data_IF_017241352103
#
_entry.id   IF_017241352103
#
_cell.length_a   1.000
_cell.length_b   1.000
_cell.length_c   1.000
_cell.angle_alpha   90.00
_cell.angle_beta   90.00
_cell.angle_gamma   90.00
#
_symmetry.space_group_name_H-M   'P 1'
#
loop_
_entity.id
_entity.type
_entity.pdbx_description
1 polymer ?
#
# COMPACT_ATOMS: atom_id res chain seq x y z
N UNK A 1 -3.24 29.48 42.45
CA UNK A 1 -3.67 27.82 42.31
C UNK A 1 -3.85 27.83 40.90
N UNK A 2 -3.50 28.23 39.56
CA UNK A 2 -3.88 27.96 38.42
C UNK A 2 -3.02 27.33 37.89
N UNK A 3 -2.24 27.11 38.19
CA UNK A 3 -0.75 26.09 37.61
C UNK A 3 -0.95 24.80 36.89
N UNK A 4 -1.91 24.07 37.97
CA UNK A 4 -2.02 22.56 37.11
C UNK A 4 -3.30 22.72 36.71
N UNK A 5 -4.07 23.50 36.21
CA UNK A 5 -5.22 23.50 35.37
C UNK A 5 -5.07 23.65 34.05
N UNK A 6 -3.63 24.25 33.66
CA UNK A 6 -3.59 24.57 32.48
C UNK A 6 -2.13 23.56 31.93
N UNK A 7 -1.75 23.18 32.90
CA UNK A 7 -0.76 21.54 32.62
C UNK A 7 -1.84 20.74 32.13
N UNK A 8 -2.91 20.20 32.69
CA UNK A 8 -3.58 19.17 32.34
C UNK A 8 -4.21 19.41 31.12
N UNK A 9 -4.72 20.63 30.74
CA UNK A 9 -5.38 20.81 29.03
C UNK A 9 -3.60 21.03 28.12
N UNK A 10 -2.72 20.48 28.85
CA UNK A 10 -1.55 20.46 27.28
C UNK A 10 -1.71 19.17 27.37
N UNK A 11 -2.02 17.92 27.97
CA UNK A 11 -1.91 16.94 28.02
C UNK A 11 -2.85 16.16 27.20
N UNK A 12 -3.98 17.08 26.80
CA UNK A 12 -4.88 16.13 25.99
C UNK A 12 -4.80 16.51 24.81
N UNK A 13 -4.25 17.20 24.38
CA UNK A 13 -4.00 17.95 22.72
C UNK A 13 -2.51 17.05 21.93
N UNK A 14 -2.29 15.99 22.92
CA UNK A 14 -1.47 15.55 21.50
C UNK A 14 -1.70 14.88 20.89
N UNK A 15 -1.33 15.28 19.59
CA UNK A 15 -1.48 14.69 18.47
C UNK A 15 -1.20 13.30 18.18
N UNK A 16 -2.06 12.44 17.73
CA UNK A 16 -2.22 11.07 18.10
C UNK A 16 -0.80 11.24 16.63
N UNK A 17 0.44 10.98 17.21
CA UNK A 17 1.59 10.59 16.61
C UNK A 17 1.22 9.36 16.03
N UNK A 18 2.00 9.66 14.80
CA UNK A 18 1.70 8.39 13.95
C UNK A 18 2.25 7.19 14.06
N UNK A 19 1.31 5.57 14.59
CA UNK A 19 1.82 4.76 15.29
C UNK A 19 1.99 3.69 14.37
N UNK A 20 2.80 3.13 14.44
CA UNK A 20 2.59 1.97 13.57
C UNK A 20 2.83 0.33 14.07
N UNK A 21 2.33 0.66 15.81
CA UNK A 21 2.60 -0.42 16.71
C UNK A 21 0.61 -0.55 16.70
N UNK A 22 0.43 -1.96 16.44
CA UNK A 22 -1.12 -2.23 16.70
C UNK A 22 -0.52 -3.98 16.98
N UNK A 23 -1.36 -3.74 18.15
CA UNK A 23 -1.20 -5.20 18.88
C UNK A 23 -0.22 -5.71 19.50
N UNK A 24 1.06 -4.58 19.29
CA UNK A 24 2.62 -5.06 20.25
C UNK A 24 3.72 -5.21 18.55
N UNK A 25 2.86 -4.88 17.65
CA UNK A 25 3.77 -5.71 16.71
C UNK A 25 3.52 -3.98 15.57
N UNK A 26 4.94 -3.62 15.41
CA UNK A 26 5.08 -2.61 14.09
C UNK A 26 4.60 -3.49 12.96
N UNK A 27 3.35 -3.08 12.38
CA UNK A 27 3.08 -3.41 11.27
C UNK A 27 3.38 -2.94 9.64
N UNK A 28 4.50 -1.96 9.81
CA UNK A 28 5.04 -1.63 8.97
C UNK A 28 5.98 -2.13 8.50
N UNK A 29 6.99 -2.85 9.61
CA UNK A 29 7.63 -3.62 9.28
C UNK A 29 7.74 -4.92 9.03
N UNK A 30 6.33 -5.53 9.66
CA UNK A 30 5.77 -7.05 9.43
C UNK A 30 5.39 -7.40 8.29
N UNK A 31 4.61 -6.50 7.30
CA UNK A 31 3.78 -6.31 6.77
C UNK A 31 3.88 -5.16 4.97
N UNK A 32 5.65 -5.24 5.11
CA UNK A 32 5.92 -4.19 4.19
C UNK A 32 5.16 -4.33 2.50
N UNK A 33 5.07 -5.71 2.54
CA UNK A 33 4.00 -6.20 1.05
C UNK A 33 2.97 -5.23 1.22
N UNK A 34 2.28 -4.91 2.26
CA UNK A 34 1.03 -4.71 1.96
C UNK A 34 0.92 -2.94 2.47
N UNK A 35 1.32 -2.54 3.16
CA UNK A 35 1.39 -1.18 3.95
C UNK A 35 1.51 -0.20 3.00
N UNK A 36 1.42 0.81 3.34
CA UNK A 36 1.21 1.68 2.78
C UNK A 36 2.88 2.89 2.50
N UNK A 37 3.86 2.96 1.81
CA UNK A 37 4.76 3.81 1.66
C UNK A 37 4.39 5.15 1.96
N UNK A 38 5.52 5.61 3.33
CA UNK A 38 4.96 7.30 3.86
C UNK A 38 4.57 8.29 2.66
N UNK A 39 3.70 8.92 2.66
CA UNK A 39 3.33 9.89 1.87
C UNK A 39 2.91 11.33 2.81
N UNK A 40 4.37 12.57 2.27
CA UNK A 40 4.30 13.72 2.80
C UNK A 40 2.97 14.17 2.46
N UNK A 41 1.98 14.83 3.87
CA UNK A 41 0.58 15.13 4.08
C UNK A 41 0.37 16.27 3.18
N UNK A 42 1.82 17.50 2.68
CA UNK A 42 1.59 18.34 1.65
C UNK A 42 1.36 17.90 0.66
N UNK A 43 1.39 16.77 0.29
CA UNK A 43 1.31 16.43 -1.47
C UNK A 43 0.48 15.80 -1.45
N UNK A 44 -0.95 16.01 -0.47
CA UNK A 44 -2.33 15.61 -0.58
C UNK A 44 -3.44 16.67 -1.25
N UNK A 45 -4.23 16.64 -1.96
CA UNK A 45 -4.85 17.32 -2.66
C UNK A 45 -5.49 18.31 -1.52
N UNK A 46 -5.94 19.50 -1.13
CA UNK A 46 -6.79 20.41 -0.70
C UNK A 46 -5.73 20.08 0.88
N UNK A 47 -4.63 20.24 1.25
CA UNK A 47 -4.43 19.54 2.43
C UNK A 47 -4.92 20.05 3.92
N UNK A 48 -5.28 21.38 3.66
CA UNK A 48 -6.02 22.07 4.84
C UNK A 48 -7.96 21.96 4.53
N UNK A 49 -8.73 20.81 3.87
CA UNK A 49 -9.10 20.60 4.02
C UNK A 49 -9.60 19.64 5.06
N UNK A 50 -11.07 19.58 5.81
CA UNK A 50 -11.44 18.87 6.84
C UNK A 50 -11.56 17.47 6.69
N UNK A 51 -11.07 16.90 5.27
CA UNK A 51 -11.28 15.72 4.99
C UNK A 51 -9.92 15.39 5.20
N UNK A 52 -9.21 16.51 4.47
CA UNK A 52 -7.37 15.95 4.55
C UNK A 52 -7.05 16.34 6.22
N UNK A 53 -7.43 16.75 6.88
CA UNK A 53 -7.04 16.86 8.46
C UNK A 53 -7.19 15.53 8.77
N UNK A 54 -8.64 14.92 8.60
CA UNK A 54 -9.02 13.70 9.07
C UNK A 54 -8.17 12.68 8.78
N UNK A 55 -8.19 12.45 7.52
CA UNK A 55 -7.30 11.41 7.03
C UNK A 55 -5.60 11.37 7.66
N UNK A 56 -5.50 12.11 7.75
CA UNK A 56 -3.69 12.97 8.59
C UNK A 56 -4.15 12.13 10.13
N UNK A 57 -5.19 12.39 10.96
CA UNK A 57 -5.50 12.02 12.25
C UNK A 57 -5.67 10.88 12.62
N UNK A 58 -6.37 10.04 11.70
CA UNK A 58 -7.28 8.64 11.64
C UNK A 58 -6.14 7.35 11.16
N UNK A 59 -5.86 7.99 10.20
CA UNK A 59 -5.03 7.27 9.25
C UNK A 59 -3.72 6.72 9.66
N UNK A 60 -3.17 7.95 10.08
CA UNK A 60 -1.51 8.08 10.67
C UNK A 60 -1.38 6.66 11.92
N UNK A 61 -2.61 6.51 12.77
CA UNK A 61 -2.44 6.03 14.00
C UNK A 61 -1.98 4.52 14.23
N UNK A 62 -1.94 3.74 12.61
CA UNK A 62 -1.52 2.77 12.79
C UNK A 62 -0.41 1.86 11.87
N UNK A 63 -0.41 3.31 10.69
CA UNK A 63 0.45 3.02 9.84
C UNK A 63 0.47 3.94 8.71
N UNK A 64 1.71 4.46 7.73
CA UNK A 64 1.80 5.92 7.15
C UNK A 64 0.68 6.47 6.44
N UNK A 65 0.77 7.53 6.24
CA UNK A 65 -0.19 8.27 5.29
C UNK A 65 -0.63 7.58 4.22
N UNK A 66 -2.16 6.72 4.31
CA UNK A 66 -2.26 6.62 2.40
C UNK A 66 -2.85 7.85 2.30
N UNK A 67 -2.19 7.98 0.84
CA UNK A 67 -2.62 8.98 -0.30
C UNK A 67 -4.53 8.59 -0.92
N UNK A 68 -5.29 9.55 -1.04
CA UNK A 68 -6.54 9.52 -1.40
C UNK A 68 -6.57 8.57 -2.84
N UNK A 69 -5.46 8.82 -3.98
CA UNK A 69 -5.37 8.13 -5.07
C UNK A 69 -4.91 6.88 -5.06
N UNK A 70 -4.77 6.17 -4.00
CA UNK A 70 -4.36 4.59 -3.93
C UNK A 70 -5.34 3.62 -3.88
N UNK A 71 -6.96 4.17 -3.81
CA UNK A 71 -7.88 3.27 -4.30
C UNK A 71 -8.93 4.16 -5.20
N UNK A 72 -9.51 3.12 -5.56
CA UNK A 72 -10.89 3.95 -6.44
C UNK A 72 -12.03 4.12 -6.11
N UNK A 73 -12.86 5.20 -6.27
CA UNK A 73 -14.14 5.40 -5.53
C UNK A 73 -14.84 4.44 -5.63
N UNK A 74 -15.16 3.54 -6.01
CA UNK A 74 -15.59 2.08 -5.85
C UNK A 74 -14.65 1.30 -4.66
N UNK A 75 -13.73 1.70 -4.06
CA UNK A 75 -12.94 0.50 -3.33
C UNK A 75 -12.88 1.23 -1.64
N UNK A 76 -12.67 2.58 -2.25
CA UNK A 76 -12.93 3.53 -0.48
C UNK A 76 -14.19 3.39 0.62
N UNK A 77 -14.99 2.96 -0.26
CA UNK A 77 -16.37 2.33 1.13
C UNK A 77 -15.77 1.13 1.76
N UNK A 78 -15.61 -0.08 0.99
CA UNK A 78 -14.76 -1.21 1.68
C UNK A 78 -13.47 -1.00 2.80
N UNK A 79 -12.57 0.36 2.36
CA UNK A 79 -11.53 0.39 3.32
C UNK A 79 -11.73 1.03 3.80
N UNK A 80 -12.91 2.32 4.07
CA UNK A 80 -12.84 2.60 5.60
C UNK A 80 -13.83 2.01 6.35
N UNK A 81 -14.70 0.82 5.98
CA UNK A 81 -15.89 -0.14 6.82
C UNK A 81 -14.38 -1.20 7.53
N UNK A 82 -13.37 -1.55 7.04
CA UNK A 82 -12.74 -1.98 7.52
C UNK A 82 -11.60 -1.47 8.28
N UNK A 83 -11.47 -0.40 8.29
CA UNK A 83 -10.85 0.83 9.11
C UNK A 83 -11.53 1.02 10.56
N UNK A 84 -12.68 1.09 10.05
CA UNK A 84 -13.75 1.78 11.11
C UNK A 84 -14.13 0.11 12.28
N UNK A 85 -13.77 -0.80 11.70
CA UNK A 85 -13.72 -2.47 12.23
C UNK A 85 -12.56 -2.70 13.13
N UNK A 86 -11.25 -2.03 12.17
CA UNK A 86 -10.44 -2.53 13.52
C UNK A 86 -10.23 -1.47 14.61
N UNK A 87 -10.62 -0.02 14.24
CA UNK A 87 -10.52 0.92 15.33
C UNK A 87 -11.37 0.52 16.50
N UNK A 88 -12.63 -0.16 16.04
CA UNK A 88 -13.48 -0.71 16.83
C UNK A 88 -13.27 -1.41 17.92
N UNK A 89 -12.34 -2.70 17.07
CA UNK A 89 -11.76 -3.52 17.95
C UNK A 89 -10.26 -3.30 18.98
N UNK A 90 -9.55 -2.06 18.58
CA UNK A 90 -8.59 -1.57 19.52
C UNK A 90 -9.65 -0.87 20.64
N UNK A 91 -10.66 -0.11 20.36
CA UNK A 91 -11.34 0.54 21.41
C UNK A 91 -11.86 -0.44 22.66
N UNK A 92 -13.00 -1.46 21.98
CA UNK A 92 -13.15 -3.11 22.70
C UNK A 92 -12.23 -3.40 23.64
N UNK A 93 -11.07 -3.68 23.05
CA UNK A 93 -10.08 -4.07 24.28
C UNK A 93 -9.53 -3.01 24.98
N UNK A 94 -9.69 -1.73 25.16
CA UNK A 94 -9.49 -0.58 26.17
C UNK A 94 -7.99 -0.24 25.45
N UNK A 95 -7.86 -0.63 24.20
CA UNK A 95 -6.25 -0.02 23.51
C UNK A 95 -5.12 -0.57 23.79
N UNK A 96 -5.78 -2.07 24.41
CA UNK A 96 -4.26 -2.82 24.68
C UNK A 96 -3.72 -3.20 23.22
N UNK A 97 -4.46 -3.66 22.12
CA UNK A 97 -4.41 -3.08 20.39
C UNK A 97 -3.64 -2.29 20.29
N UNK A 98 -3.79 -0.71 21.17
CA UNK A 98 -3.51 0.37 20.45
C UNK A 98 -4.16 1.69 21.01
N UNK A 99 -3.86 2.94 21.24
CA UNK A 99 -5.14 3.73 21.65
C UNK A 99 -4.80 4.55 20.18
N UNK A 100 -6.40 4.11 19.72
CA UNK A 100 -6.83 5.07 18.60
C UNK A 100 -8.16 4.93 19.14
N UNK A 101 -7.92 7.05 18.22
CA UNK A 101 -9.10 7.64 17.88
C UNK A 101 -9.95 7.78 17.10
N UNK A 102 -11.21 7.28 17.17
CA UNK A 102 -12.48 7.20 16.27
C UNK A 102 -12.80 8.69 15.95
N UNK A 103 -13.52 8.51 14.54
CA UNK A 103 -14.30 9.88 13.67
C UNK A 103 -15.35 9.74 14.71
N UNK A 104 -16.20 11.42 14.99
CA UNK A 104 -17.29 11.18 14.97
C UNK A 104 -17.79 11.67 13.63
N UNK A 105 -19.15 11.78 13.40
CA UNK A 105 -20.25 11.31 12.62
C UNK A 105 -19.61 12.76 11.36
N UNK A 106 -19.52 13.79 11.50
CA UNK A 106 -19.30 15.15 11.09
C UNK A 106 -18.05 14.89 9.93
N UNK A 107 -16.91 14.52 11.10
CA UNK A 107 -15.24 13.54 10.56
C UNK A 107 -15.18 12.47 9.71
N UNK A 108 -15.96 11.52 9.77
CA UNK A 108 -16.49 10.66 8.82
C UNK A 108 -16.98 10.88 7.44
N UNK A 109 -18.04 11.68 7.40
CA UNK A 109 -18.56 12.04 6.31
C UNK A 109 -17.65 12.92 5.88
N UNK A 110 -16.77 14.00 5.90
CA UNK A 110 -15.83 15.09 5.59
C UNK A 110 -14.90 13.71 4.76
N UNK A 111 -14.43 12.81 5.50
CA UNK A 111 -13.44 11.50 5.27
C UNK A 111 -13.45 11.29 4.13
N UNK A 112 -14.72 10.56 4.16
CA UNK A 112 -15.30 9.77 2.87
C UNK A 112 -15.63 10.87 1.67
N UNK A 113 -16.16 12.41 1.93
CA UNK A 113 -16.52 12.79 0.94
C UNK A 113 -15.06 13.01 0.15
N UNK A 114 -13.54 13.51 1.25
CA UNK A 114 -12.75 13.68 0.36
C UNK A 114 -11.88 13.04 -0.17
N UNK A 115 -12.10 11.27 -0.01
CA UNK A 115 -11.14 9.97 -0.25
C UNK A 115 -12.31 10.16 -1.90
N UNK A 116 -13.37 10.03 -1.63
CA UNK A 116 -14.23 9.71 -3.19
C UNK A 116 -14.22 10.80 -4.01
N UNK A 117 -13.90 11.92 -4.03
CA UNK A 117 -13.42 13.17 -4.47
C UNK A 117 -12.02 12.95 -5.29
N UNK A 118 -11.35 12.53 -4.15
CA UNK A 118 -9.62 12.26 -4.42
C UNK A 118 -9.59 11.02 -4.97
N UNK A 119 -9.83 10.16 -5.18
CA UNK A 119 -10.02 8.78 -5.28
C UNK A 119 -9.17 8.84 -6.73
N UNK A 120 -8.62 7.62 -6.89
CA UNK A 120 -7.79 6.62 -8.07
C UNK A 120 -8.70 7.10 -9.18
N UNK A 121 -8.38 7.50 -10.22
CA UNK A 121 -9.16 7.13 -11.70
C UNK A 121 -8.18 6.10 -12.29
N UNK A 122 -9.21 4.94 -12.11
CA UNK A 122 -8.57 3.66 -12.82
C UNK A 122 -8.32 3.95 -14.32
N UNK A 123 -7.39 3.09 -15.17
CA UNK A 123 -7.52 2.67 -16.64
C UNK A 123 -8.47 2.35 -16.82
N UNK A 124 -9.18 2.60 -17.84
CA UNK A 124 -10.67 2.00 -18.07
C UNK A 124 -10.19 0.06 -18.03
N UNK A 125 -11.04 -1.06 -17.88
CA UNK A 125 -11.62 -1.85 -18.61
C UNK A 125 -11.19 -1.98 -20.14
N UNK A 126 -10.90 -3.13 -20.68
CA UNK A 126 -10.73 -3.72 -21.90
C UNK A 126 -12.12 -3.88 -21.99
N UNK A 127 -12.69 -3.67 -23.68
CA UNK A 127 -14.10 -4.25 -24.10
C UNK A 127 -13.33 -5.36 -24.27
N UNK A 128 -14.45 -6.74 -24.69
CA UNK A 128 -14.35 -8.06 -24.40
C UNK A 128 -13.55 -8.01 -25.59
N UNK A 129 -12.00 -8.62 -26.06
CA UNK A 129 -11.47 -8.91 -27.26
C UNK A 129 -10.25 -9.45 -26.74
N UNK A 130 -9.09 -9.76 -27.50
CA UNK A 130 -7.75 -10.39 -27.66
C UNK A 130 -7.32 -9.32 -25.98
N UNK A 131 -6.10 -9.99 -25.29
CA UNK A 131 -5.32 -9.16 -24.32
C UNK A 131 -4.86 -8.03 -24.95
N UNK A 132 -4.33 -7.24 -23.95
CA UNK A 132 -3.53 -6.19 -24.19
C UNK A 132 -2.36 -6.51 -24.81
N UNK A 133 -1.58 -6.05 -25.48
CA UNK A 133 -0.24 -6.65 -26.13
C UNK A 133 0.83 -5.01 -26.25
N UNK A 134 1.59 -5.51 -25.53
CA UNK A 134 3.46 -5.11 -25.92
C UNK A 134 2.95 -3.49 -24.58
N UNK A 135 3.47 -2.43 -24.85
CA UNK A 135 2.67 -1.23 -23.85
C UNK A 135 1.76 -1.29 -23.25
N UNK A 136 0.96 -1.64 -23.64
CA UNK A 136 -0.55 -1.43 -22.52
C UNK A 136 -0.57 -2.78 -21.71
N UNK A 137 -0.25 -4.11 -22.13
CA UNK A 137 0.05 -4.74 -21.09
C UNK A 137 1.34 -4.98 -20.01
N UNK A 138 2.47 -4.43 -20.32
CA UNK A 138 3.15 -3.75 -19.59
C UNK A 138 3.12 -3.10 -18.63
N UNK A 139 2.75 -1.74 -18.88
CA UNK A 139 1.70 -0.56 -18.26
C UNK A 139 0.58 -1.29 -17.45
N UNK A 140 -0.22 -2.24 -17.43
CA UNK A 140 -1.13 -2.57 -16.95
C UNK A 140 -1.26 -3.74 -16.17
N UNK A 141 0.21 -4.21 -16.55
CA UNK A 141 0.89 -5.23 -15.11
C UNK A 141 1.81 -4.11 -13.98
N UNK A 142 2.48 -3.23 -14.82
CA UNK A 142 3.76 -2.89 -13.85
C UNK A 142 2.73 -1.98 -12.65
N UNK A 143 1.78 -0.69 -13.28
CA UNK A 143 1.17 -0.10 -12.50
C UNK A 143 -0.05 -0.84 -11.89
N UNK A 144 -0.57 -1.69 -12.22
CA UNK A 144 -1.59 -2.85 -11.84
C UNK A 144 -0.68 -3.83 -10.46
N UNK A 145 0.59 -3.31 -10.33
CA UNK A 145 0.92 -4.74 -9.27
C UNK A 145 0.37 -4.27 -8.02
N UNK A 146 0.02 -3.33 -7.63
CA UNK A 146 -0.29 -2.99 -5.77
C UNK A 146 -1.85 -2.47 -5.81
N UNK A 147 -2.08 -1.69 -6.81
CA UNK A 147 -3.69 -1.15 -6.88
C UNK A 147 -3.97 -1.06 -8.00
N UNK A 148 -5.05 -0.75 -8.69
CA UNK A 148 -5.38 -0.34 -9.76
C UNK A 148 -4.81 0.11 -10.42
N UNK A 149 -4.83 -0.29 -11.62
CA UNK A 149 -3.66 0.65 -13.18
C UNK A 149 -4.30 1.92 -13.18
N UNK A 150 -3.53 3.42 -12.86
CA UNK A 150 -4.03 4.62 -13.12
C UNK A 150 -4.24 4.99 -14.34
N UNK A 151 -5.48 5.69 -14.93
CA UNK A 151 -5.21 6.23 -16.30
C UNK A 151 -4.36 7.36 -16.21
N UNK A 152 -3.22 6.98 -17.46
CA UNK A 152 -2.43 8.24 -17.68
C UNK A 152 -2.65 9.16 -17.90
N UNK A 153 -4.26 9.81 -18.50
CA UNK A 153 -4.30 11.05 -18.79
C UNK A 153 -4.61 11.75 -17.29
N UNK A 154 -4.72 11.43 -16.41
CA UNK A 154 -5.06 11.87 -14.82
C UNK A 154 -3.73 12.53 -14.56
N UNK A 155 -2.82 12.40 -14.73
CA UNK A 155 -1.18 13.37 -14.29
C UNK A 155 -1.07 13.72 -15.86
N UNK A 156 -0.21 15.13 -15.71
CA UNK A 156 0.33 16.24 -17.06
C UNK A 156 1.71 15.23 -17.30
N UNK A 157 1.83 15.00 -19.02
CA UNK A 157 3.00 13.95 -19.51
C UNK A 157 4.11 14.53 -18.90
N UNK A 158 4.31 15.96 -18.45
CA UNK A 158 5.72 16.32 -17.74
C UNK A 158 5.70 15.99 -16.26
N UNK A 159 5.37 15.28 -15.76
CA UNK A 159 4.98 14.88 -14.23
C UNK A 159 5.27 13.68 -14.04
N UNK A 160 5.45 12.76 -15.18
CA UNK A 160 5.40 10.87 -15.03
C UNK A 160 6.78 11.13 -14.82
N UNK A 161 8.06 11.52 -15.30
CA UNK A 161 9.48 11.23 -14.92
C UNK A 161 9.46 11.41 -12.92
N UNK A 162 8.99 12.20 -12.62
CA UNK A 162 8.45 12.23 -11.27
C UNK A 162 8.13 11.45 -10.28
N UNK A 163 7.09 11.11 -11.26
CA UNK A 163 5.87 9.92 -10.58
C UNK A 163 6.16 8.46 -10.70
N UNK A 164 7.55 8.08 -11.55
CA UNK A 164 7.88 7.17 -11.52
C UNK A 164 9.21 6.92 -10.77
N UNK A 165 9.83 7.62 -10.23
CA UNK A 165 10.79 8.09 -9.54
C UNK A 165 10.61 7.88 -8.26
N UNK A 166 9.58 8.33 -7.84
CA UNK A 166 8.43 7.92 -6.61
C UNK A 166 8.13 7.14 -5.95
N UNK A 167 7.43 6.29 -7.35
CA UNK A 167 7.04 4.77 -7.45
C UNK A 167 7.89 3.83 -7.13
N UNK A 168 9.42 4.33 -7.72
CA UNK A 168 10.59 3.44 -7.37
C UNK A 168 10.94 3.50 -5.98
N UNK A 169 10.84 4.69 -5.34
CA UNK A 169 10.91 4.74 -3.89
C UNK A 169 10.21 3.71 -3.23
N UNK A 170 9.20 4.19 -3.47
CA UNK A 170 7.84 2.82 -2.77
C UNK A 170 7.84 1.75 -2.88
N UNK A 171 8.49 1.22 -4.06
CA UNK A 171 8.73 -0.11 -4.59
C UNK A 171 10.10 -0.57 -3.61
N UNK A 172 11.12 0.09 -3.53
CA UNK A 172 12.08 -0.21 -2.30
C UNK A 172 11.20 -0.56 -1.35
N UNK A 173 10.46 0.70 -0.63
CA UNK A 173 10.05 0.30 1.07
C UNK A 173 9.41 -0.87 0.93
N UNK A 174 8.34 -1.00 0.21
CA UNK A 174 7.58 -2.23 -0.17
C UNK A 174 8.57 -3.75 -0.29
N UNK A 175 9.52 -3.33 -0.52
CA UNK A 175 10.59 -4.41 -0.57
C UNK A 175 10.20 -5.80 -1.84
N UNK A 176 10.06 -4.45 -3.09
CA UNK A 176 9.70 -4.61 -4.13
C UNK A 176 11.24 -3.94 -5.22
N UNK A 177 11.67 -5.12 -6.56
CA UNK A 177 12.32 -4.34 -7.17
C UNK A 177 11.85 -3.10 -7.89
N UNK A 178 12.71 -2.02 -8.13
CA UNK A 178 12.48 -0.92 -9.01
C UNK A 178 11.88 -1.15 -10.42
N UNK A 179 11.38 -0.29 -10.88
CA UNK A 179 11.44 -0.51 -12.67
C UNK A 179 12.44 -0.67 -13.55
N UNK A 180 12.86 -1.93 -13.90
CA UNK A 180 13.94 -1.95 -15.21
C UNK A 180 13.52 -0.93 -16.14
N UNK A 181 14.53 -0.86 -16.83
CA UNK A 181 14.80 0.41 -18.22
C UNK A 181 13.51 -0.04 -18.97
N UNK A 182 13.94 -1.29 -19.51
CA UNK A 182 12.62 -1.80 -20.40
C UNK A 182 11.57 -1.57 -20.40
N UNK A 183 10.82 -1.58 -19.06
CA UNK A 183 9.29 -1.47 -18.31
C UNK A 183 9.12 -0.10 -18.34
N UNK A 184 10.09 0.64 -17.93
CA UNK A 184 10.00 2.29 -18.32
C UNK A 184 9.70 2.62 -19.61
N UNK A 185 10.39 2.30 -20.32
CA UNK A 185 10.49 2.23 -21.93
C UNK A 185 8.99 2.00 -22.37
N UNK A 186 8.47 0.89 -22.08
CA UNK A 186 7.12 0.68 -22.57
C UNK A 186 5.93 1.27 -21.69
N UNK A 187 6.16 1.90 -20.30
CA UNK A 187 5.22 2.55 -19.84
C UNK A 187 4.64 3.81 -20.67
N UNK A 188 6.63 5.01 -20.67
CA UNK A 188 6.16 6.07 -21.97
C UNK A 188 5.60 5.83 -22.82
N UNK A 189 5.91 4.48 -24.05
CA UNK A 189 5.23 4.57 -24.94
C UNK A 189 3.78 4.42 -24.90
N UNK A 190 3.49 3.48 -23.68
CA UNK A 190 1.69 3.86 -23.50
C UNK A 190 1.51 5.35 -22.79
N UNK A 191 2.21 6.19 -22.39
CA UNK A 191 1.58 7.13 -21.85
C UNK A 191 1.92 8.15 -23.28
N UNK A 192 2.64 7.99 -24.21
CA UNK A 192 2.77 8.72 -25.28
C UNK A 192 1.23 8.48 -26.00
N UNK A 193 1.04 7.24 -26.34
CA UNK A 193 0.13 6.61 -26.85
C UNK A 193 -1.44 7.44 -26.58
N UNK A 194 -1.18 7.59 -25.19
CA UNK A 194 -2.87 7.63 -24.27
C UNK A 194 -2.98 9.05 -24.07
N UNK A 195 -1.95 10.00 -24.60
CA UNK A 195 -1.81 11.39 -24.83
C UNK A 195 -2.12 11.67 -26.27
N UNK A 196 -2.02 10.63 -26.73
CA UNK A 196 -2.49 10.95 -28.98
C UNK A 196 -0.91 11.43 -29.09
N UNK A 197 0.19 11.70 -28.63
CA UNK A 197 1.30 11.59 -28.95
C UNK A 197 1.30 10.80 -30.21
N UNK A 198 1.87 11.19 -31.29
CA UNK A 198 2.20 9.78 -32.63
C UNK A 198 3.23 9.26 -32.01
N UNK A 199 3.64 8.57 -31.75
CA UNK A 199 4.61 8.02 -32.07
C UNK A 199 5.79 7.97 -32.89
N UNK A 200 7.20 8.70 -32.34
CA UNK A 200 7.93 9.09 -33.25
C UNK A 200 8.40 7.76 -34.04
N UNK A 201 7.93 8.47 -35.75
CA UNK A 201 8.13 7.49 -36.47
C UNK A 201 9.46 7.36 -36.63
N UNK A 202 10.45 6.93 -36.41
CA UNK A 202 11.92 6.99 -36.58
C UNK A 202 12.96 6.32 -35.35
N UNK A 203 12.36 5.33 -34.94
CA UNK A 203 13.29 4.29 -34.60
C UNK A 203 12.87 2.74 -34.78
N UNK A 204 13.40 2.53 -36.02
CA UNK A 204 13.25 0.88 -36.39
C UNK A 204 14.34 0.25 -35.44
N UNK A 205 13.60 -0.15 -33.96
CA UNK A 205 14.03 -1.59 -33.25
C UNK A 205 13.08 -2.61 -33.73
N UNK A 206 14.04 -3.22 -34.50
CA UNK A 206 13.54 -4.80 -34.86
C UNK A 206 13.04 -5.37 -33.35
N UNK A 207 11.90 -5.76 -32.97
CA UNK A 207 11.25 -6.05 -32.28
C UNK A 207 12.06 -7.62 -32.11
N UNK A 208 13.42 -7.90 -31.45
CA UNK A 208 13.96 -8.88 -30.83
C UNK A 208 13.01 -8.64 -29.54
N UNK A 209 11.82 -9.86 -29.77
CA UNK A 209 11.09 -10.53 -28.93
C UNK A 209 12.27 -11.11 -27.95
N UNK A 210 12.40 -10.63 -27.03
CA UNK A 210 12.85 -11.15 -26.15
C UNK A 210 12.77 -12.22 -25.39
N UNK A 211 13.33 -13.14 -24.97
CA UNK A 211 12.70 -14.18 -24.07
C UNK A 211 12.52 -13.69 -23.09
N UNK A 212 11.23 -14.19 -22.49
CA UNK A 212 10.96 -13.58 -21.01
C UNK A 212 11.50 -14.96 -20.30
N UNK A 213 12.75 -14.66 -19.45
CA UNK A 213 13.29 -15.12 -18.33
C UNK A 213 12.26 -16.86 -17.99
N UNK A 214 12.64 -18.16 -18.78
CA UNK A 214 12.31 -19.20 -18.40
C UNK A 214 11.79 -19.03 -16.71
N UNK A 215 11.12 -19.26 -16.29
CA UNK A 215 10.84 -19.63 -15.07
C UNK A 215 11.34 -20.59 -14.71
N UNK A 216 12.94 -21.08 -14.35
CA UNK A 216 13.51 -22.29 -14.04
C UNK A 216 12.57 -22.58 -12.67
N UNK A 217 12.25 -24.15 -13.31
CA UNK A 217 11.44 -24.88 -11.73
C UNK A 217 12.06 -24.65 -10.62
N UNK A 218 12.06 -24.38 -9.68
CA UNK A 218 12.35 -24.28 -8.07
C UNK A 218 12.69 -26.02 -7.95
N UNK A 219 14.00 -26.27 -7.99
CA UNK A 219 14.72 -27.52 -7.44
C UNK A 219 14.26 -27.77 -6.05
N UNK A 220 13.27 -28.52 -6.31
CA UNK A 220 12.91 -29.29 -4.66
C UNK A 220 14.12 -29.50 -4.14
N UNK A 221 14.09 -28.94 -2.65
CA UNK A 221 15.14 -29.59 -2.27
C UNK A 221 14.89 -30.47 -0.71
N UNK A 222 14.41 -31.77 -1.00
CA UNK A 222 13.60 -32.60 -0.45
C UNK A 222 14.85 -32.97 1.07
N UNK A 223 15.87 -32.51 0.78
CA UNK A 223 16.63 -32.43 2.06
C UNK A 223 16.59 -31.57 2.98
N UNK A 224 16.42 -30.36 2.90
CA UNK A 224 15.71 -28.95 3.56
C UNK A 224 14.93 -29.24 4.40
N UNK A 225 13.69 -29.81 3.32
CA UNK A 225 12.24 -29.97 3.83
C UNK A 225 12.14 -31.45 4.95
N UNK A 226 13.05 -32.46 4.65
CA UNK A 226 13.39 -33.32 5.61
C UNK A 226 14.26 -33.02 7.30
N UNK A 227 14.88 -32.01 7.11
CA UNK A 227 15.73 -31.02 8.12
C UNK A 227 14.72 -30.52 8.60
N UNK A 228 13.77 -29.84 8.22
CA UNK A 228 12.78 -28.70 8.70
C UNK A 228 12.29 -29.48 9.07
N UNK A 229 11.34 -30.84 8.87
CA UNK A 229 10.69 -31.68 9.60
C UNK A 229 10.96 -32.08 10.58
N UNK A 230 12.24 -32.98 10.56
CA UNK A 230 13.38 -33.47 12.09
C UNK A 230 13.04 -32.67 13.48
N UNK A 231 13.54 -31.37 12.69
CA UNK A 231 13.58 -30.23 14.14
C UNK A 231 12.60 -29.86 14.60
N UNK A 232 11.23 -30.22 13.73
CA UNK A 232 9.93 -29.84 14.07
C UNK A 232 9.44 -30.87 14.72
N UNK A 233 9.57 -32.14 14.71
CA UNK A 233 9.39 -33.34 15.60
C UNK A 233 9.90 -33.66 16.89
N UNK A 234 11.15 -33.02 16.62
CA UNK A 234 12.30 -32.97 17.59
C UNK A 234 12.12 -32.24 18.33
N UNK A 235 11.28 -30.86 18.49
CA UNK A 235 11.08 -30.23 19.09
C UNK A 235 9.44 -30.64 19.84
N UNK A 236 8.94 -31.06 19.10
CA UNK A 236 7.42 -31.71 19.41
C UNK A 236 7.59 -32.76 20.75
N UNK A 237 8.67 -34.21 20.59
CA UNK A 237 8.69 -34.84 21.28
C UNK A 237 9.45 -34.32 22.54
N UNK A 238 10.24 -33.05 22.15
CA UNK A 238 10.80 -32.56 23.41
C UNK A 238 9.91 -31.99 24.60
N UNK A 239 9.10 -31.27 23.94
CA UNK A 239 7.91 -30.59 24.61
C UNK A 239 7.02 -31.41 25.12
N UNK A 240 6.66 -32.81 24.59
CA UNK A 240 5.67 -33.70 25.53
C UNK A 240 6.55 -34.36 26.72
N UNK A 241 7.46 -35.10 26.55
CA UNK A 241 8.64 -35.81 27.60
C UNK A 241 8.63 -34.59 28.67
N UNK A 242 8.59 -33.31 28.38
CA UNK A 242 9.24 -32.66 29.43
C UNK A 242 7.30 -31.96 30.30
N UNK A 243 6.83 -32.12 29.26
CA UNK A 243 5.02 -32.40 29.59
C UNK A 243 4.81 -33.15 30.35
N UNK A 244 4.85 -34.99 29.94
CA UNK A 244 4.86 -35.75 31.24
C UNK A 244 5.56 -35.71 32.47
N UNK A 245 7.14 -35.39 32.17
CA UNK A 245 7.82 -35.52 33.56
C UNK A 245 7.18 -34.51 34.63
N UNK A 246 6.31 -33.70 34.55
CA UNK A 246 5.55 -32.30 35.79
C UNK A 246 4.68 -33.38 35.64
N UNK A 247 3.84 -34.31 35.02
CA UNK A 247 2.63 -35.12 35.66
C UNK A 247 2.87 -35.97 36.60
N UNK A 248 3.95 -36.59 36.82
CA UNK A 248 4.51 -37.12 37.81
C UNK A 248 4.92 -36.58 38.81
#
# INVERSE_FOLDING_TARGET
MELPLLLALALFTLPALASHQWGGVDICEVRRDIMPPRLDPALLPEPASPGARALQRYCTQCHYLTGPGRHTQAEWPDVLRRMETLMSVSHFYRGLLGQVAIPNADEQAALSSYLDRNALRPLPPRPTGPPALGAERAYRAVCGDCHAAPDPRAYPVATWPDLLARMDRHRKTMARPPLSAALRSAVGEFIGVAWGAQPVAGVSHQSVSLPLPATAPIAADPWGRLVSLAVFFGLAALGLWRWQQKRD
#
